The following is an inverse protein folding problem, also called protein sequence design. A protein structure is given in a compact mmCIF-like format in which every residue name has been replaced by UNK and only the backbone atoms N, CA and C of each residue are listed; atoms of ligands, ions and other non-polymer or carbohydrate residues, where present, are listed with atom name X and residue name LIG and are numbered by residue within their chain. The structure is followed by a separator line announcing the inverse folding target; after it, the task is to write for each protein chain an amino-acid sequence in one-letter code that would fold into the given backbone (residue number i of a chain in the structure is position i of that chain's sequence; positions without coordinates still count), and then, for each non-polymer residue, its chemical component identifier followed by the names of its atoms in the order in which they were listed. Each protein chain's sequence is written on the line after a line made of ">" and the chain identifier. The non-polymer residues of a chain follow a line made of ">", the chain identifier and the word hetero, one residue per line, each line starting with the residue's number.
data_IF_894887930665
#
_entry.id   IF_894887930665
#
_cell.length_a   1.000
_cell.length_b   1.000
_cell.length_c   1.000
_cell.angle_alpha   90.00
_cell.angle_beta   90.00
_cell.angle_gamma   90.00
#
_symmetry.space_group_name_H-M   'P 1'
#
loop_
_entity.id
_entity.type
_entity.pdbx_description
1 polymer ?
#
# COMPACT_ATOMS: atom_id res chain seq x y z
N UNK A 1 100.42 21.87 18.74
CA UNK A 1 99.61 21.47 17.29
C UNK A 1 99.24 20.17 16.91
N UNK A 2 99.99 19.26 16.93
CA UNK A 2 99.41 17.75 16.57
C UNK A 2 98.41 17.00 16.95
N UNK A 3 98.35 17.55 18.20
CA UNK A 3 96.86 17.03 19.31
C UNK A 3 95.71 17.46 18.52
N UNK A 4 95.68 18.82 18.43
CA UNK A 4 94.21 19.37 17.91
C UNK A 4 93.82 19.03 16.72
N UNK A 5 95.48 19.07 15.20
CA UNK A 5 95.33 18.06 14.38
C UNK A 5 94.15 17.03 14.47
N UNK A 6 94.73 16.16 15.02
CA UNK A 6 94.34 14.50 15.23
C UNK A 6 92.69 14.59 15.99
N UNK A 7 92.36 15.83 16.88
CA UNK A 7 91.22 15.58 17.33
C UNK A 7 90.01 16.04 16.43
N UNK A 8 90.87 17.30 15.57
CA UNK A 8 89.89 17.48 14.13
C UNK A 8 89.70 16.47 13.17
N UNK A 9 90.68 16.17 12.87
CA UNK A 9 90.57 14.21 12.27
C UNK A 9 89.81 13.09 12.46
N UNK A 10 90.00 13.19 13.55
CA UNK A 10 88.76 12.55 14.57
C UNK A 10 87.17 12.59 14.48
N UNK A 11 86.95 14.12 14.79
CA UNK A 11 85.57 14.22 15.08
C UNK A 11 84.93 14.27 13.34
N UNK A 12 86.19 14.80 12.55
CA UNK A 12 85.49 14.82 10.72
C UNK A 12 85.20 12.62 10.53
N UNK A 13 85.62 12.38 10.58
CA UNK A 13 85.59 10.72 10.73
C UNK A 13 84.63 10.57 11.56
N UNK A 14 84.02 10.55 12.48
CA UNK A 14 82.93 10.48 13.73
C UNK A 14 81.61 11.04 12.96
N UNK A 15 81.57 12.15 12.58
CA UNK A 15 80.72 13.17 11.74
C UNK A 15 80.63 12.46 10.33
N UNK A 16 81.36 12.21 9.35
CA UNK A 16 81.38 11.42 7.51
C UNK A 16 80.94 10.25 8.38
N UNK A 17 80.99 9.21 9.98
CA UNK A 17 80.57 7.88 9.66
C UNK A 17 78.74 8.38 10.36
N UNK A 18 78.63 8.88 10.82
CA UNK A 18 77.08 9.22 11.31
C UNK A 18 76.24 10.23 10.12
N UNK A 19 77.11 10.88 9.58
CA UNK A 19 76.07 11.66 8.19
C UNK A 19 75.87 10.19 6.83
N UNK A 20 77.08 9.25 6.99
CA UNK A 20 77.09 8.07 6.05
C UNK A 20 75.45 7.27 6.41
N UNK A 21 75.36 6.84 8.19
CA UNK A 21 74.52 5.97 8.55
C UNK A 21 72.93 6.89 8.49
N UNK A 22 73.12 8.32 8.27
CA UNK A 22 71.88 8.85 8.43
C UNK A 22 71.43 9.00 7.23
N UNK A 23 72.47 8.78 5.91
CA UNK A 23 71.65 8.77 4.82
C UNK A 23 71.44 7.51 4.34
N UNK A 24 71.86 6.74 4.80
CA UNK A 24 71.19 5.47 4.53
C UNK A 24 69.50 4.56 5.18
N UNK A 25 69.69 5.33 6.37
CA UNK A 25 68.37 5.27 7.29
C UNK A 25 67.49 6.47 6.48
N UNK A 26 67.90 7.62 5.50
CA UNK A 26 66.75 8.36 5.06
C UNK A 26 66.73 7.69 3.70
N UNK A 27 67.46 6.55 2.89
CA UNK A 27 67.11 5.75 1.64
C UNK A 27 66.23 4.89 2.04
N UNK A 28 66.11 4.13 2.91
CA UNK A 28 65.65 3.24 3.89
C UNK A 28 63.86 3.65 4.17
N UNK A 29 63.69 4.65 5.16
CA UNK A 29 62.76 5.62 5.18
C UNK A 29 62.27 6.13 4.45
N UNK A 30 62.60 6.55 3.01
CA UNK A 30 61.90 7.04 1.39
C UNK A 30 61.37 5.73 0.92
N UNK A 31 62.58 4.59 0.85
CA UNK A 31 61.93 3.80 -0.17
C UNK A 31 60.47 2.97 0.72
N UNK A 32 60.50 2.66 2.07
CA UNK A 32 59.03 2.54 2.73
C UNK A 32 57.94 3.38 2.70
N UNK A 33 58.27 4.77 2.25
CA UNK A 33 57.39 5.84 2.05
C UNK A 33 56.83 5.56 0.51
N UNK A 34 57.52 5.34 -0.48
CA UNK A 34 57.33 5.01 -1.80
C UNK A 34 56.53 3.57 -1.93
N UNK A 35 56.40 2.66 -1.08
CA UNK A 35 55.72 1.39 -0.96
C UNK A 35 54.30 2.12 -0.27
N UNK A 36 54.12 2.62 0.50
CA UNK A 36 52.99 3.00 1.19
C UNK A 36 51.75 4.37 0.26
N UNK A 37 52.86 4.87 -0.67
CA UNK A 37 52.24 5.69 -1.59
C UNK A 37 51.68 5.03 -2.43
N UNK A 38 52.79 3.57 -2.98
CA UNK A 38 51.85 2.37 -3.58
C UNK A 38 50.63 2.02 -3.74
N UNK A 39 50.71 1.75 -2.37
CA UNK A 39 49.37 1.04 -1.77
C UNK A 39 48.25 2.05 -1.27
N UNK A 40 48.74 3.38 -0.98
CA UNK A 40 47.79 4.61 -1.03
C UNK A 40 46.90 4.63 -3.03
N UNK A 41 48.19 4.84 -3.67
CA UNK A 41 47.32 4.80 -4.90
C UNK A 41 46.24 3.73 -5.15
N UNK A 42 46.51 2.07 -4.90
CA UNK A 42 45.49 1.42 -4.99
C UNK A 42 44.54 1.40 -4.45
N UNK A 43 44.36 1.93 -2.93
CA UNK A 43 43.01 2.27 -2.12
C UNK A 43 42.31 3.44 -2.85
N UNK A 44 42.79 4.09 -3.80
CA UNK A 44 42.43 5.00 -4.34
C UNK A 44 41.74 4.72 -5.20
N UNK A 45 41.89 4.48 -6.00
CA UNK A 45 41.26 3.43 -7.28
C UNK A 45 40.42 2.90 -6.81
N UNK A 46 40.38 1.65 -6.32
CA UNK A 46 39.33 1.60 -5.17
C UNK A 46 38.02 2.54 -4.75
N UNK A 47 38.59 2.59 -3.77
CA UNK A 47 37.42 3.99 -3.53
C UNK A 47 36.77 5.08 -4.34
N UNK A 48 37.55 5.47 -5.55
CA UNK A 48 37.19 6.12 -7.04
C UNK A 48 35.62 5.26 -7.31
N UNK A 49 36.15 4.32 -7.71
CA UNK A 49 35.39 3.00 -8.70
C UNK A 49 33.87 2.75 -7.33
N UNK A 50 33.73 2.76 -6.51
CA UNK A 50 33.09 2.74 -5.20
C UNK A 50 32.38 3.67 -5.60
N UNK A 51 32.60 5.14 -5.08
CA UNK A 51 31.89 6.11 -5.63
C UNK A 51 30.99 6.25 -6.68
N UNK A 52 31.56 5.94 -7.98
CA UNK A 52 31.23 5.85 -8.83
C UNK A 52 29.61 5.15 -9.01
N UNK A 53 29.88 3.68 -8.29
CA UNK A 53 28.98 2.59 -8.64
C UNK A 53 28.06 3.30 -7.34
N UNK A 54 28.30 3.74 -6.36
CA UNK A 54 27.41 4.64 -5.59
C UNK A 54 26.77 5.60 -5.80
N UNK A 55 27.30 6.54 -6.77
CA UNK A 55 26.48 7.74 -7.51
C UNK A 55 25.33 6.85 -8.33
N UNK A 56 25.82 5.99 -9.17
CA UNK A 56 24.47 5.68 -10.05
C UNK A 56 23.35 4.94 -9.16
N UNK A 57 23.85 3.86 -8.21
CA UNK A 57 22.90 3.40 -7.28
C UNK A 57 22.00 4.46 -6.55
N UNK A 58 22.10 5.78 -6.41
CA UNK A 58 21.63 6.81 -5.44
C UNK A 58 21.02 7.50 -6.62
N UNK A 59 21.31 7.32 -7.54
CA UNK A 59 20.42 8.04 -8.96
C UNK A 59 19.39 7.10 -9.12
N UNK A 60 19.67 5.71 -9.47
CA UNK A 60 18.64 4.91 -9.24
C UNK A 60 17.36 4.49 -8.14
N UNK A 61 17.91 5.11 -6.75
CA UNK A 61 17.12 5.19 -5.67
C UNK A 61 16.19 6.32 -5.81
N UNK A 62 16.81 7.44 -6.24
CA UNK A 62 16.14 8.73 -6.68
C UNK A 62 15.00 8.44 -7.52
N UNK A 63 15.24 7.62 -8.48
CA UNK A 63 14.17 7.59 -9.88
C UNK A 63 13.05 6.71 -9.16
N UNK A 64 13.87 5.78 -8.82
CA UNK A 64 12.24 4.54 -7.92
C UNK A 64 11.54 5.23 -6.85
N UNK A 65 12.16 6.09 -5.97
CA UNK A 65 11.63 6.92 -4.81
C UNK A 65 10.30 7.69 -5.94
N UNK A 66 10.75 8.84 -7.02
CA UNK A 66 9.81 9.42 -8.18
C UNK A 66 8.74 8.07 -8.65
N UNK A 67 8.95 7.46 -8.70
CA UNK A 67 8.00 6.38 -9.65
C UNK A 67 7.26 5.75 -8.71
N UNK A 68 7.48 5.59 -7.15
CA UNK A 68 6.71 5.59 -6.39
C UNK A 68 5.88 6.32 -5.92
N UNK A 69 6.18 7.29 -5.51
CA UNK A 69 5.83 8.74 -5.76
C UNK A 69 4.39 9.04 -6.36
N UNK A 70 4.59 8.74 -7.79
CA UNK A 70 3.67 8.76 -8.68
C UNK A 70 2.62 7.32 -8.71
N UNK A 71 2.59 6.66 -8.29
CA UNK A 71 2.40 5.59 -8.10
C UNK A 71 1.04 5.24 -6.76
N UNK A 72 1.76 6.07 -5.57
CA UNK A 72 1.23 6.30 -4.52
C UNK A 72 -0.09 7.39 -4.96
N UNK A 73 0.41 8.35 -5.35
CA UNK A 73 -0.49 9.28 -6.26
C UNK A 73 -1.63 8.43 -6.68
N UNK A 74 -1.79 7.94 -7.83
CA UNK A 74 -2.57 6.74 -8.86
C UNK A 74 -3.51 6.42 -7.84
N UNK A 75 -3.12 5.60 -7.17
CA UNK A 75 -3.37 4.81 -5.78
C UNK A 75 -4.73 5.75 -5.08
N UNK A 76 -4.39 6.95 -4.28
CA UNK A 76 -5.31 7.65 -3.67
C UNK A 76 -5.81 7.96 -4.62
N UNK A 77 -6.10 8.33 -6.08
CA UNK A 77 -6.52 8.57 -6.72
C UNK A 77 -8.17 8.17 -6.99
N UNK A 78 -7.06 6.46 -7.12
CA UNK A 78 -8.09 5.30 -7.50
C UNK A 78 -9.20 5.22 -6.26
N UNK A 79 -8.65 5.16 -4.96
CA UNK A 79 -9.36 5.10 -3.58
C UNK A 79 -10.56 6.12 -3.76
N UNK A 80 -10.07 7.55 -3.68
CA UNK A 80 -10.77 8.57 -3.99
C UNK A 80 -12.24 8.23 -4.60
N UNK A 81 -11.68 8.05 -5.82
CA UNK A 81 -13.22 7.36 -6.98
C UNK A 81 -13.75 6.38 -6.32
N UNK A 82 -13.06 5.01 -5.61
CA UNK A 82 -14.06 4.19 -4.97
C UNK A 82 -14.77 5.12 -3.69
N UNK A 83 -14.13 5.68 -3.08
CA UNK A 83 -14.99 6.46 -1.95
C UNK A 83 -16.72 7.14 -2.83
N UNK A 84 -16.07 7.96 -3.62
CA UNK A 84 -17.22 8.19 -3.96
C UNK A 84 -18.71 7.15 -4.66
N UNK A 85 -18.35 6.51 -5.26
CA UNK A 85 -18.83 5.14 -5.67
C UNK A 85 -19.51 4.18 -4.67
N UNK A 86 -18.83 4.33 -3.25
CA UNK A 86 -19.20 4.09 -1.77
C UNK A 86 -20.76 4.82 -1.78
N UNK A 87 -20.29 6.16 -1.54
CA UNK A 87 -21.42 6.92 -1.62
C UNK A 87 -22.97 7.33 -2.62
N UNK A 88 -22.47 6.82 -3.56
CA UNK A 88 -23.87 6.41 -4.59
C UNK A 88 -24.39 5.25 -4.22
N UNK A 89 -23.50 3.88 -3.97
CA UNK A 89 -24.00 2.83 -3.24
C UNK A 89 -25.20 2.64 -1.75
N UNK A 90 -24.01 3.72 -1.28
CA UNK A 90 -25.25 4.30 -0.14
C UNK A 90 -26.68 4.77 -0.44
N UNK A 91 -26.26 5.89 -0.88
CA UNK A 91 -27.68 6.55 -1.76
C UNK A 91 -28.36 5.45 -1.95
N UNK A 92 -27.98 4.46 -3.22
CA UNK A 92 -28.88 3.80 -3.97
C UNK A 92 -29.81 2.61 -2.86
N UNK A 93 -29.00 2.41 -2.04
CA UNK A 93 -29.32 1.36 -0.92
C UNK A 93 -30.68 1.80 -0.20
N UNK A 94 -31.02 3.32 0.19
CA UNK A 94 -31.27 3.81 0.65
C UNK A 94 -32.76 4.16 0.05
N UNK A 95 -32.76 4.35 -1.26
CA UNK A 95 -33.76 5.04 -2.06
C UNK A 95 -34.57 3.02 -2.23
N UNK A 96 -33.72 2.06 -2.28
CA UNK A 96 -34.41 0.65 -1.88
C UNK A 96 -34.83 0.38 -1.26
N UNK A 97 -34.68 0.66 -0.14
CA UNK A 97 -34.94 0.40 1.52
C UNK A 97 -36.56 1.35 1.51
N UNK A 98 -36.92 2.31 1.20
CA UNK A 98 -37.95 3.19 0.88
C UNK A 98 -38.66 2.52 -0.11
N UNK A 99 -38.13 1.63 -0.95
CA UNK A 99 -39.46 1.43 -2.26
C UNK A 99 -39.94 0.28 -1.94
N UNK A 100 -39.02 -0.49 -1.04
CA UNK A 100 -39.16 -1.91 -0.43
C UNK A 100 -40.73 -1.87 0.52
N UNK A 101 -40.29 -0.63 0.94
CA UNK A 101 -41.13 -0.26 2.63
C UNK A 101 -42.44 0.12 1.68
N UNK A 102 -42.54 0.75 0.73
CA UNK A 102 -43.69 1.23 0.35
C UNK A 102 -44.22 0.18 -0.56
N UNK A 103 -43.65 -0.86 -1.08
CA UNK A 103 -44.19 -1.87 -1.48
C UNK A 103 -44.37 -2.65 -0.29
N UNK A 104 -43.58 -2.97 0.60
CA UNK A 104 -44.21 -3.68 1.41
C UNK A 104 -46.20 -3.05 2.30
N UNK A 105 -45.94 -1.93 2.49
CA UNK A 105 -47.21 -1.38 2.68
C UNK A 105 -48.87 -1.37 1.68
N UNK A 106 -48.18 -1.45 0.15
CA UNK A 106 -49.48 -1.67 -0.02
C UNK A 106 -49.50 -3.45 -0.63
N UNK A 107 -48.69 -4.11 -0.37
CA UNK A 107 -49.01 -5.62 -0.23
C UNK A 107 -49.75 -5.79 1.31
N UNK A 108 -49.82 -5.09 2.29
CA UNK A 108 -50.34 -5.31 3.60
C UNK A 108 -51.62 -4.42 3.25
N UNK A 109 -51.67 -3.51 2.46
CA UNK A 109 -53.27 -2.61 1.98
C UNK A 109 -54.48 -3.83 1.61
N UNK A 110 -53.49 -4.91 0.95
CA UNK A 110 -54.35 -5.61 -0.10
C UNK A 110 -54.49 -7.12 0.76
N UNK A 111 -54.01 -7.32 1.60
CA UNK A 111 -53.89 -8.11 2.86
C UNK A 111 -55.13 -8.06 3.69
N UNK A 112 -55.40 -6.66 3.90
CA UNK A 112 -56.53 -5.94 4.50
C UNK A 112 -57.83 -6.13 3.42
N UNK A 113 -57.56 -5.29 2.49
CA UNK A 113 -58.80 -5.57 1.54
C UNK A 113 -59.05 -6.78 1.08
N UNK A 114 -58.49 -7.95 1.15
CA UNK A 114 -59.12 -9.63 0.82
C UNK A 114 -59.50 -9.87 2.00
N UNK A 115 -59.29 -9.69 2.95
CA UNK A 115 -59.97 -9.82 4.60
C UNK A 115 -61.50 -9.30 4.78
N UNK A 116 -61.28 -8.04 4.14
CA UNK A 116 -62.54 -7.10 4.29
C UNK A 116 -63.57 -8.31 2.65
N UNK A 117 -63.22 -8.00 1.88
CA UNK A 117 -64.16 -9.10 1.20
C UNK A 117 -64.47 -10.27 1.33
N UNK A 118 -63.59 -11.16 2.18
CA UNK A 118 -63.71 -12.23 2.74
C UNK A 118 -65.33 -11.79 4.01
N UNK A 119 -65.19 -11.22 4.62
CA UNK A 119 -66.04 -11.18 5.21
C UNK A 119 -67.81 -10.74 4.55
N UNK A 120 -67.49 -9.97 3.33
CA UNK A 120 -68.55 -9.81 2.65
C UNK A 120 -69.05 -11.18 2.18
N UNK A 121 -67.98 -11.89 1.57
CA UNK A 121 -68.78 -13.49 1.02
C UNK A 121 -69.24 -14.01 2.40
N UNK A 122 -68.95 -13.97 3.25
CA UNK A 122 -69.27 -15.28 4.49
C UNK A 122 -71.26 -14.36 4.41
N UNK A 123 -71.19 -13.01 4.65
CA UNK A 123 -72.66 -12.33 4.55
C UNK A 123 -72.87 -12.68 3.08
N UNK A 124 -72.56 -12.78 2.24
CA UNK A 124 -73.36 -13.09 0.69
C UNK A 124 -73.82 -14.68 1.53
N UNK A 125 -72.87 -15.98 1.74
CA UNK A 125 -73.36 -17.07 1.75
C UNK A 125 -74.61 -16.88 2.75
N UNK A 126 -74.70 -16.40 3.82
CA UNK A 126 -75.11 -16.35 4.82
C UNK A 126 -77.34 -16.06 4.14
N UNK A 127 -76.77 -14.98 3.63
CA UNK A 127 -78.04 -14.46 2.41
C UNK A 127 -78.65 -15.67 1.79
N UNK A 128 -77.61 -16.74 1.32
CA UNK A 128 -77.99 -17.62 0.17
C UNK A 128 -78.38 -18.50 0.99
N UNK A 129 -78.10 -19.29 2.01
CA UNK A 129 -78.59 -19.71 2.58
C UNK A 129 -80.20 -19.68 3.31
N UNK A 130 -79.92 -18.41 3.80
CA UNK A 130 -81.65 -17.85 4.01
C UNK A 130 -82.20 -18.22 3.01
N UNK A 131 -81.99 -17.71 1.65
CA UNK A 131 -82.73 -17.79 0.87
C UNK A 131 -83.10 -19.02 0.16
N UNK A 132 -81.90 -19.90 0.43
CA UNK A 132 -82.51 -21.58 0.25
C UNK A 132 -83.47 -21.98 0.75
N UNK A 133 -83.33 -21.78 2.43
CA UNK A 133 -84.13 -22.07 3.10
C UNK A 133 -85.81 -21.26 3.13
N UNK A 134 -85.99 -20.44 2.95
CA UNK A 134 -87.52 -19.71 1.81
C UNK A 134 -87.76 -20.12 1.61
N UNK A 135 -86.91 -20.74 -0.04
CA UNK A 135 -87.34 -21.66 -1.33
C UNK A 135 -87.75 -22.62 -0.95
N UNK A 136 -87.26 -23.52 0.02
CA UNK A 136 -87.56 -25.12 0.31
C UNK A 136 -89.20 -24.80 1.13
N UNK A 137 -89.44 -24.13 2.04
CA UNK A 137 -90.33 -23.77 2.61
C UNK A 137 -91.86 -23.11 1.36
N UNK A 138 -91.39 -22.56 0.73
CA UNK A 138 -92.50 -22.02 -0.29
C UNK A 138 -92.72 -23.47 -1.23
N UNK A 139 -91.60 -23.99 -1.26
CA UNK A 139 -92.11 -25.27 -2.31
C UNK A 139 -92.62 -26.16 -1.43
N UNK A 140 -92.67 -26.38 -0.50
CA UNK A 140 -93.40 -27.37 0.21
C UNK A 140 -94.59 -26.96 0.63
N UNK A 141 -95.14 -25.37 0.62
CA UNK A 141 -96.50 -24.95 0.76
C UNK A 141 -97.07 -24.59 -0.27
N UNK A 142 -96.68 -24.56 -1.89
CA UNK A 142 -96.54 -24.71 -2.99
C UNK A 142 -97.10 -26.19 -3.05
N UNK A 143 -96.57 -27.15 -2.80
CA UNK A 143 -96.77 -28.67 -2.87
C UNK A 143 -98.26 -29.23 -1.82
N UNK A 144 -98.55 -28.44 -0.73
CA UNK A 144 -99.10 -28.84 -0.10
C UNK A 144 -100.94 -27.99 -1.01
N UNK A 145 -100.84 -27.07 -1.24
CA UNK A 145 -101.76 -26.35 -2.36
C UNK A 145 -102.55 -26.91 -3.14
N UNK A 146 -101.54 -27.93 -3.70
CA UNK A 146 -101.92 -29.21 -4.85
C UNK A 146 -101.72 -28.22 -5.55
N UNK A 147 -103.25 -28.83 -6.99
CA UNK A 147 -102.98 -27.91 -8.36
C UNK A 147 -103.18 -26.68 -8.29
N UNK A 148 -103.56 -25.53 -7.43
CA UNK A 148 -103.09 -24.09 -7.62
C UNK A 148 -102.09 -23.79 -6.85
N UNK A 149 -101.07 -24.52 -6.61
CA UNK A 149 -99.75 -24.53 -6.00
C UNK A 149 -98.67 -24.55 -7.19
N UNK A 150 -99.19 -24.90 -8.50
CA UNK A 150 -97.83 -25.68 -9.45
C UNK A 150 -97.40 -24.72 -9.99
N UNK A 151 -97.93 -23.12 -10.42
CA UNK A 151 -97.02 -22.37 -10.53
C UNK A 151 -96.11 -21.61 -9.35
N UNK A 152 -96.24 -21.42 -8.15
CA UNK A 152 -95.36 -21.57 -7.30
C UNK A 152 -94.54 -22.00 -6.81
N UNK A 153 -94.78 -23.56 -7.33
CA UNK A 153 -93.39 -24.95 -6.67
C UNK A 153 -92.40 -24.33 -8.12
N UNK A 154 -92.88 -24.13 -9.05
CA UNK A 154 -91.33 -23.46 -10.19
C UNK A 154 -90.92 -22.79 -9.91
N UNK A 155 -91.23 -21.59 -9.08
CA UNK A 155 -90.78 -20.48 -9.05
C UNK A 155 -89.89 -20.64 -7.76
N UNK A 156 -90.58 -21.56 -6.34
CA UNK A 156 -89.85 -22.06 -5.45
C UNK A 156 -88.20 -22.62 -5.83
N UNK A 157 -88.44 -23.58 -6.49
CA UNK A 157 -87.75 -24.65 -7.16
C UNK A 157 -86.38 -24.18 -8.07
N UNK A 158 -86.63 -22.58 -8.83
CA UNK A 158 -85.95 -22.19 -9.48
C UNK A 158 -85.21 -21.19 -8.70
N UNK A 159 -85.70 -20.49 -7.79
CA UNK A 159 -85.45 -19.46 -6.47
C UNK A 159 -84.19 -20.25 -5.67
N UNK A 160 -84.76 -21.20 -5.32
CA UNK A 160 -83.53 -22.46 -4.67
C UNK A 160 -82.33 -22.82 -5.81
N UNK A 161 -82.63 -23.25 -6.73
CA UNK A 161 -81.44 -23.39 -7.46
C UNK A 161 -80.41 -21.93 -8.12
N UNK A 162 -80.94 -21.17 -7.83
CA UNK A 162 -80.03 -19.56 -8.15
C UNK A 162 -79.72 -19.48 -6.68
N UNK A 163 -80.05 -19.89 -5.12
CA UNK A 163 -79.72 -19.53 -3.83
C UNK A 163 -78.13 -20.45 -4.36
N UNK A 164 -78.73 -21.64 -4.60
CA UNK A 164 -77.57 -22.91 -4.62
C UNK A 164 -76.17 -22.61 -5.52
N UNK A 165 -76.49 -22.12 -6.82
CA UNK A 165 -75.82 -21.48 -7.40
C UNK A 165 -74.78 -20.13 -7.21
N UNK A 166 -75.47 -19.79 -5.99
CA UNK A 166 -75.02 -18.17 -5.22
C UNK A 166 -73.79 -18.68 -4.13
N UNK A 167 -74.25 -20.01 -3.40
CA UNK A 167 -73.43 -20.66 -2.48
C UNK A 167 -71.97 -21.46 -3.20
N UNK A 168 -72.41 -21.84 -4.30
CA UNK A 168 -70.97 -22.67 -5.56
C UNK A 168 -70.07 -21.78 -5.33
N UNK A 169 -71.29 -20.45 -6.49
CA UNK A 169 -69.80 -19.15 -6.95
C UNK A 169 -69.30 -18.96 -5.58
N UNK A 170 -69.96 -18.66 -4.64
CA UNK A 170 -69.49 -18.15 -2.71
C UNK A 170 -68.15 -18.54 -2.53
N UNK A 171 -68.18 -19.78 -2.53
CA UNK A 171 -67.45 -20.97 -1.98
C UNK A 171 -65.96 -20.83 -2.98
N UNK A 172 -66.40 -20.66 -4.71
CA UNK A 172 -65.01 -20.73 -5.52
C UNK A 172 -64.55 -19.64 -5.31
N UNK A 173 -65.26 -17.97 -4.94
CA UNK A 173 -64.61 -16.97 -4.71
C UNK A 173 -63.88 -16.86 -3.24
N UNK A 174 -64.31 -17.71 -1.97
CA UNK A 174 -63.46 -17.65 -1.11
C UNK A 174 -62.01 -18.06 -0.97
N UNK A 175 -61.92 -19.68 -1.77
CA UNK A 175 -60.77 -20.21 -2.34
C UNK A 175 -59.91 -19.27 -2.99
N UNK A 176 -60.31 -18.35 -3.87
CA UNK A 176 -59.72 -17.28 -4.46
C UNK A 176 -59.26 -16.31 -3.67
N UNK A 177 -59.94 -15.62 -2.39
CA UNK A 177 -59.48 -15.18 -1.53
C UNK A 177 -58.45 -15.38 -0.41
N UNK A 178 -58.41 -16.75 -0.45
CA UNK A 178 -57.61 -17.47 0.92
C UNK A 178 -56.20 -17.52 0.29
N UNK A 179 -56.12 -18.00 -1.32
CA UNK A 179 -54.74 -17.97 -2.00
C UNK A 179 -54.26 -16.65 -2.37
N UNK A 180 -54.84 -15.56 -2.29
CA UNK A 180 -54.80 -14.27 -2.37
C UNK A 180 -54.19 -13.75 -0.49
N UNK A 181 -54.76 -14.14 0.15
CA UNK A 181 -54.57 -13.78 1.22
C UNK A 181 -53.29 -14.82 2.15
N UNK A 182 -52.83 -16.00 1.09
CA UNK A 182 -51.64 -16.75 1.81
C UNK A 182 -50.25 -16.19 0.78
N UNK A 183 -50.87 -15.44 -0.61
CA UNK A 183 -49.81 -14.83 -1.56
C UNK A 183 -49.33 -13.26 -1.00
N UNK A 184 -50.37 -12.91 -0.21
CA UNK A 184 -49.99 -11.43 0.03
C UNK A 184 -49.28 -11.57 1.48
N UNK A 185 -49.55 -12.47 2.28
CA UNK A 185 -48.64 -12.66 3.45
C UNK A 185 -47.02 -13.58 3.36
N UNK A 186 -46.77 -13.95 1.90
CA UNK A 186 -45.34 -14.57 1.88
C UNK A 186 -44.87 -13.49 0.94
N UNK A 187 -45.51 -12.32 0.08
CA UNK A 187 -45.20 -11.48 -0.01
C UNK A 187 -43.98 -10.49 0.89
N UNK A 188 -44.93 -10.62 2.19
CA UNK A 188 -44.92 -9.43 2.97
C UNK A 188 -43.54 -9.77 3.65
N UNK A 189 -43.54 -11.26 3.95
CA UNK A 189 -42.15 -11.68 4.57
C UNK A 189 -41.36 -11.75 3.59
N UNK A 190 -41.38 -12.19 2.53
CA UNK A 190 -40.16 -11.48 1.32
C UNK A 190 -39.66 -10.28 1.23
N UNK A 191 -40.64 -9.07 1.13
CA UNK A 191 -40.14 -7.82 1.17
C UNK A 191 -39.60 -7.38 3.03
N UNK A 192 -39.92 -8.26 3.49
CA UNK A 192 -39.06 -7.83 5.03
C UNK A 192 -37.83 -8.26 5.02
N UNK A 193 -37.73 -9.72 4.70
CA UNK A 193 -36.23 -10.08 4.03
C UNK A 193 -35.56 -9.60 3.74
N UNK A 194 -35.96 -8.78 2.40
CA UNK A 194 -34.89 -7.71 1.51
C UNK A 194 -34.97 -6.96 2.06
N UNK A 195 -35.54 -5.73 3.05
CA UNK A 195 -35.20 -4.77 3.65
C UNK A 195 -34.07 -5.33 4.59
N UNK A 196 -33.77 -6.13 5.23
CA UNK A 196 -32.89 -6.42 6.41
C UNK A 196 -31.48 -6.70 5.56
N UNK A 197 -31.61 -7.32 4.29
CA UNK A 197 -30.61 -7.36 3.61
C UNK A 197 -30.17 -6.68 2.84
N UNK A 198 -30.98 -5.12 2.46
CA UNK A 198 -30.86 -3.91 1.91
C UNK A 198 -30.01 -3.11 3.40
N UNK A 199 -30.45 -3.44 4.02
CA UNK A 199 -29.79 -2.55 5.25
C UNK A 199 -28.65 -3.16 5.57
N UNK A 200 -28.57 -4.56 5.48
CA UNK A 200 -27.45 -5.15 5.96
C UNK A 200 -25.75 -4.65 4.53
N UNK A 201 -26.28 -4.92 3.39
CA UNK A 201 -25.76 -4.16 2.51
C UNK A 201 -24.95 -2.79 2.68
N UNK A 202 -26.05 -1.90 3.14
CA UNK A 202 -25.87 -0.71 2.95
C UNK A 202 -24.66 -0.56 3.90
N UNK A 203 -24.79 -1.25 5.15
CA UNK A 203 -23.37 -1.20 6.66
C UNK A 203 -22.14 -1.42 5.98
N UNK A 204 -22.38 -2.47 5.04
CA UNK A 204 -20.84 -3.36 4.37
C UNK A 204 -20.19 -2.60 3.38
N UNK A 205 -21.14 -1.55 2.32
CA UNK A 205 -20.22 -0.62 1.81
C UNK A 205 -19.98 0.41 2.62
N UNK A 206 -20.55 1.12 4.07
CA UNK A 206 -20.23 1.72 4.79
C UNK A 206 -18.78 1.62 5.17
N UNK A 207 -18.65 0.19 5.77
CA UNK A 207 -17.07 0.03 6.23
C UNK A 207 -16.11 0.09 4.86
N UNK A 208 -16.56 -0.67 3.36
CA UNK A 208 -15.48 -0.31 2.60
C UNK A 208 -15.33 1.02 2.41
N UNK A 209 -16.05 1.81 2.67
CA UNK A 209 -15.57 3.17 2.38
C UNK A 209 -14.72 4.07 3.57
N UNK A 210 -14.97 3.37 5.03
CA UNK A 210 -14.16 3.52 5.96
C UNK A 210 -12.85 3.08 4.88
N UNK A 211 -12.37 1.62 4.85
CA UNK A 211 -11.17 1.07 4.46
C UNK A 211 -10.67 1.60 3.16
N UNK A 212 -11.59 2.08 2.28
CA UNK A 212 -11.22 2.98 1.07
C UNK A 212 -9.72 4.71 1.83
N UNK A 213 -10.95 5.40 2.71
CA UNK A 213 -10.24 6.44 3.66
C UNK A 213 -8.96 5.87 4.00
N UNK A 214 -8.96 4.60 4.87
CA UNK A 214 -7.49 4.27 5.38
C UNK A 214 -6.75 4.36 3.91
N UNK A 215 -7.16 3.79 3.03
CA UNK A 215 -5.96 3.43 2.63
C UNK A 215 -5.31 4.48 1.44
N UNK A 216 -6.48 5.79 1.25
CA UNK A 216 -5.88 7.37 0.80
C UNK A 216 -5.09 7.73 1.93
N UNK A 217 -5.40 7.76 2.86
CA UNK A 217 -4.66 8.39 4.00
C UNK A 217 -2.99 7.51 3.85
N UNK A 218 -2.96 5.88 4.00
CA UNK A 218 -2.01 5.29 3.59
C UNK A 218 -1.16 5.70 2.30
N UNK A 219 -1.74 6.17 1.13
CA UNK A 219 -1.28 6.61 0.15
C UNK A 219 -0.69 7.75 0.28
N UNK A 220 -1.40 8.91 1.18
CA UNK A 220 -0.13 10.23 1.17
C UNK A 220 0.75 9.91 2.01
N UNK A 221 0.91 8.93 3.04
CA UNK A 221 2.12 9.13 3.45
C UNK A 221 3.33 8.10 2.75
N UNK A 222 2.85 7.59 2.18
CA UNK A 222 3.89 6.79 1.33
C UNK A 222 4.40 7.59 -0.14
N UNK A 223 3.73 8.55 -0.54
CA UNK A 223 4.15 9.86 -1.47
C UNK A 223 5.05 10.74 -0.77
N UNK A 224 4.70 11.31 0.33
CA UNK A 224 5.87 11.91 1.11
C UNK A 224 6.81 11.57 1.95
N UNK A 225 6.82 10.67 1.88
CA UNK A 225 8.40 9.66 2.09
C UNK A 225 8.70 9.27 1.36
N UNK A 226 8.41 9.23 -0.19
CA UNK A 226 8.84 8.64 -1.50
C UNK A 226 9.56 10.11 -1.57
N UNK A 227 8.95 11.22 -1.66
CA UNK A 227 9.76 12.53 -1.94
C UNK A 227 10.76 13.13 -1.08
N UNK A 228 10.59 12.53 0.34
CA UNK A 228 11.79 12.67 1.01
C UNK A 228 12.99 11.64 0.70
N UNK A 229 12.86 10.20 0.46
CA UNK A 229 13.54 9.89 -0.15
C UNK A 229 14.68 10.54 -1.15
N UNK A 230 13.90 10.63 -1.94
CA UNK A 230 14.42 11.29 -3.50
C UNK A 230 15.19 12.41 -3.08
N UNK A 231 14.64 13.13 -2.42
CA UNK A 231 15.55 14.39 -1.72
C UNK A 231 17.12 13.84 -1.40
N UNK A 232 16.89 13.01 -0.32
CA UNK A 232 17.52 12.30 0.38
C UNK A 232 18.99 11.64 -0.66
N UNK A 233 18.43 10.71 -1.85
CA UNK A 233 19.17 10.54 -2.45
C UNK A 233 20.12 11.62 -3.55
N UNK A 234 18.72 12.67 -3.49
CA UNK A 234 19.83 13.98 -4.23
C UNK A 234 21.06 14.29 -3.61
N UNK A 235 20.65 14.71 -2.49
CA UNK A 235 21.54 14.99 -1.32
C UNK A 235 23.28 13.79 -1.38
N UNK A 236 22.58 12.26 -1.40
CA UNK A 236 23.52 11.70 -1.64
C UNK A 236 24.74 11.78 -2.71
N UNK A 237 24.40 12.13 -3.72
CA UNK A 237 24.77 11.93 -5.44
C UNK A 237 25.62 13.06 -4.64
N UNK A 238 25.64 14.48 -4.48
CA UNK A 238 26.50 14.83 -3.93
C UNK A 238 27.42 15.15 -3.46
N UNK A 239 27.48 14.48 -2.09
CA UNK A 239 28.32 13.87 -1.48
C UNK A 239 29.20 13.07 -1.92
N UNK A 240 28.56 11.89 -2.79
CA UNK A 240 29.61 11.08 -3.54
C UNK A 240 30.44 11.81 -4.38
N UNK A 241 29.81 12.95 -5.27
CA UNK A 241 30.46 13.84 -6.15
C UNK A 241 31.69 14.67 -5.41
N UNK A 242 31.53 15.07 -4.05
CA UNK A 242 32.14 15.97 -3.47
C UNK A 242 33.62 15.13 -3.42
N UNK A 243 33.22 13.56 -2.49
CA UNK A 243 34.00 12.77 -2.12
C UNK A 243 35.33 12.20 -3.14
N UNK A 244 34.31 11.80 -4.51
CA UNK A 244 35.34 11.77 -5.74
C UNK A 244 36.27 12.78 -6.17
N UNK A 245 35.72 14.08 -6.54
CA UNK A 245 36.78 15.00 -6.64
C UNK A 245 38.03 15.32 -5.39
N UNK A 246 37.38 14.90 -3.75
CA UNK A 246 38.74 14.44 -2.93
C UNK A 246 39.35 13.43 -3.22
N UNK A 247 39.04 12.67 -3.48
CA UNK A 247 40.24 11.62 -4.05
C UNK A 247 40.90 11.43 -5.05
N UNK A 248 40.44 12.39 -6.31
CA UNK A 248 41.52 12.99 -7.10
C UNK A 248 42.42 13.72 -6.42
N UNK A 249 42.14 15.00 -5.79
CA UNK A 249 43.08 15.50 -4.70
C UNK A 249 44.44 14.79 -3.92
N UNK A 250 43.59 13.58 -3.57
CA UNK A 250 44.41 13.12 -2.85
C UNK A 250 45.26 12.10 -3.72
N UNK A 251 45.22 11.66 -4.66
CA UNK A 251 46.04 10.86 -5.42
C UNK A 251 47.40 12.01 -6.33
N UNK A 252 46.62 13.08 -6.65
CA UNK A 252 47.99 14.33 -6.89
C UNK A 252 48.75 14.16 -5.88
N UNK A 253 48.04 14.62 -4.78
CA UNK A 253 49.11 14.87 -3.99
C UNK A 253 49.93 13.33 -2.86
N UNK A 254 49.47 12.14 -3.57
CA UNK A 254 50.36 11.13 -3.32
C UNK A 254 51.28 11.20 -4.43
N UNK A 255 50.88 11.17 -6.21
CA UNK A 255 52.06 11.73 -6.96
C UNK A 255 52.96 12.79 -6.52
N UNK A 256 52.87 13.86 -5.65
CA UNK A 256 53.39 14.77 -5.69
C UNK A 256 54.84 14.46 -4.50
N UNK A 257 53.95 13.69 -3.49
CA UNK A 257 54.72 12.65 -2.62
C UNK A 257 55.99 12.01 -3.00
N UNK A 258 55.13 10.71 -4.07
CA UNK A 258 56.68 10.68 -4.32
C UNK A 258 57.15 10.71 -5.71
N UNK A 259 56.98 11.69 -6.66
CA UNK A 259 58.46 12.57 -7.02
C UNK A 259 59.08 13.29 -5.63
N UNK A 260 58.80 14.11 -4.54
CA UNK A 260 59.61 14.50 -3.22
C UNK A 260 60.19 13.12 -3.20
N UNK A 261 59.87 11.83 -2.85
CA UNK A 261 60.15 11.07 -2.12
C UNK A 261 61.54 10.63 -2.83
N UNK A 262 61.33 10.26 -4.45
CA UNK A 262 62.63 10.68 -5.35
C UNK A 262 63.71 11.40 -5.07
N UNK A 263 63.42 12.39 -4.79
CA UNK A 263 64.42 13.60 -4.49
C UNK A 263 65.47 13.42 -3.52
N UNK A 264 64.32 12.91 -2.34
CA UNK A 264 65.28 12.68 -1.08
C UNK A 264 66.13 11.57 -0.98
N UNK A 265 65.31 10.54 -2.37
CA UNK A 265 66.44 9.31 -2.31
C UNK A 265 67.87 9.67 -2.62
N UNK A 266 67.51 10.86 -4.32
CA UNK A 266 68.89 11.25 -4.69
C UNK A 266 69.68 11.66 -3.65
N UNK A 267 69.02 12.52 -3.05
CA UNK A 267 69.89 13.64 -2.15
C UNK A 267 70.68 12.96 -1.12
N UNK A 268 70.06 11.56 -0.39
CA UNK A 268 70.72 10.61 0.46
C UNK A 268 72.11 10.16 0.18
N UNK A 269 71.81 10.07 -1.41
CA UNK A 269 73.07 9.32 -2.05
C UNK A 269 74.01 9.79 -2.48
N UNK A 270 73.88 11.23 -2.56
CA UNK A 270 74.80 12.05 -2.83
C UNK A 270 75.25 12.34 -1.60
N UNK A 271 74.58 12.86 -0.31
CA UNK A 271 75.23 12.38 0.76
C UNK A 271 76.08 11.13 1.37
N UNK A 272 75.92 10.04 1.43
CA UNK A 272 76.29 8.85 1.35
C UNK A 272 77.52 9.35 0.58
N UNK A 273 77.39 9.39 -0.60
CA UNK A 273 79.03 9.58 -1.06
C UNK A 273 80.06 10.71 -0.90
N UNK A 274 79.31 12.15 -0.14
CA UNK A 274 80.21 12.54 0.37
C UNK A 274 80.35 12.35 1.51
N UNK A 275 79.66 11.60 2.04
CA UNK A 275 80.78 11.34 3.56
C UNK A 275 81.39 9.88 3.65
N UNK A 276 81.75 9.23 2.30
CA UNK A 276 82.75 8.10 2.15
C UNK A 276 83.25 9.09 1.64
N UNK A 277 83.71 9.96 0.66
CA UNK A 277 84.61 10.71 0.43
C UNK A 277 85.25 11.76 1.16
N UNK A 278 85.06 12.19 2.30
CA UNK A 278 85.16 13.02 3.55
C UNK A 278 86.30 12.04 3.89
N UNK A 279 85.47 10.83 4.85
CA UNK A 279 86.37 9.97 5.40
C UNK A 279 87.62 9.59 4.84
N UNK A 280 87.83 9.11 3.54
CA UNK A 280 88.33 9.11 2.51
C UNK A 280 89.72 10.37 2.68
N UNK A 281 89.58 10.79 2.28
CA UNK A 281 90.27 11.77 2.21
C UNK A 281 90.51 12.33 3.71
N UNK A 282 90.29 12.21 4.82
CA UNK A 282 90.73 12.52 6.08
C UNK A 282 91.71 11.25 6.40
N UNK A 283 91.38 9.80 5.65
CA UNK A 283 92.22 8.57 6.07
C UNK A 283 93.58 8.84 6.01
N UNK A 284 93.78 9.69 4.72
CA UNK A 284 94.39 10.12 3.54
C UNK A 284 95.76 11.12 5.04
N UNK A 285 95.70 11.69 5.55
CA UNK A 285 95.99 12.52 6.71
C UNK A 285 96.44 11.54 7.91
N UNK A 286 97.01 9.95 7.67
CA UNK A 286 97.86 9.20 8.46
C UNK A 286 98.47 10.33 9.62
N UNK A 287 98.27 10.49 10.71
CA UNK A 287 99.01 11.05 11.51
C UNK A 287 99.95 10.07 12.45
N UNK A 288 100.72 9.50 11.65
CA UNK A 288 101.89 8.26 12.43
C UNK A 288 100.93 7.33 13.71
N UNK A 289 100.59 6.37 13.73
CA UNK A 289 100.34 5.67 14.83
C UNK A 289 101.87 5.48 15.37
N UNK A 290 102.59 6.03 16.48
CA UNK A 290 103.12 5.88 17.29
C UNK A 290 102.96 4.31 17.64
N UNK A 291 103.80 3.66 17.11
CA UNK A 291 104.08 1.83 17.92
C UNK A 291 105.15 2.82 18.92
N UNK A 292 104.61 2.49 20.07
CA UNK A 292 105.53 1.97 21.54
C UNK A 292 104.24 1.10 22.36
#
# INVERSE_FOLDING_TARGET
>A
MVGKLREIVSNVLSSSSQLSVSASQLTSTTASTQHNLKQQELHTIEVAAAMTEMAATVQEVARHSNQTAEAAMRADQAANIGHQLVGQMVESSQTLSQDIGAAAAAVQALAQDTADIGSILDVIRSIADQTNLLALNAAIEAARAGDQGRGFAVVADEVRSLAKRTQDSTMEIQDMIERLQVGAQKAAGAMSQSREQAESGANRVLEAGEALETISDANREINEMAVQIASAAEQQAAVAQDISQRVQMIRDLASGNAEGSTQVTEASQGLAQLAEQLSQQVRHFNLGSNNR
#
